data_IF_843858400762
#
_entry.id   IF_843858400762
#
_cell.length_a   1.000
_cell.length_b   1.000
_cell.length_c   1.000
_cell.angle_alpha   90.00
_cell.angle_beta   90.00
_cell.angle_gamma   90.00
#
_symmetry.space_group_name_H-M   'P 1'
#
loop_
_entity.id
_entity.type
_entity.pdbx_description
1 polymer ?
#
# COMPACT_ATOMS: atom_id res chain seq x y z
N UNK A 1 6.48 -24.85 1.31
CA UNK A 1 7.53 -22.83 1.36
C UNK A 1 7.05 -22.59 0.10
N UNK A 2 6.13 -21.54 0.05
CA UNK A 2 5.95 -21.22 -1.05
C UNK A 2 6.40 -20.20 -1.55
N UNK A 3 6.76 -20.50 -2.58
CA UNK A 3 8.45 -19.43 -3.92
C UNK A 3 7.21 -19.18 -4.61
N UNK A 4 7.87 -17.69 -5.30
CA UNK A 4 7.28 -17.01 -6.03
C UNK A 4 7.80 -17.76 -7.45
N UNK A 5 6.98 -17.83 -8.77
CA UNK A 5 7.46 -18.28 -9.84
C UNK A 5 8.41 -17.32 -10.63
N UNK A 6 8.70 -17.75 -11.04
CA UNK A 6 10.40 -17.06 -12.39
C UNK A 6 9.19 -16.41 -13.13
N UNK A 7 9.40 -15.31 -13.68
CA UNK A 7 8.80 -14.84 -14.90
C UNK A 7 9.36 -13.96 -15.54
N UNK A 8 9.39 -13.89 -16.95
CA UNK A 8 10.37 -13.47 -18.22
C UNK A 8 10.10 -11.89 -17.77
N UNK A 9 11.22 -11.12 -17.25
CA UNK A 9 10.32 -9.56 -17.48
C UNK A 9 11.53 -8.78 -16.35
N UNK A 10 11.60 -7.55 -16.83
CA UNK A 10 12.25 -6.51 -16.05
C UNK A 10 11.88 -6.55 -14.44
N UNK A 11 11.99 -6.61 -13.58
CA UNK A 11 11.11 -6.36 -12.18
C UNK A 11 11.12 -4.94 -12.04
N UNK A 12 9.74 -4.72 -11.66
CA UNK A 12 9.33 -3.28 -11.26
C UNK A 12 9.08 -3.04 -9.62
N UNK A 13 9.13 -1.64 -9.44
CA UNK A 13 9.28 -1.48 -7.79
C UNK A 13 7.83 -1.49 -7.42
N UNK A 14 7.21 -2.18 -6.24
CA UNK A 14 6.09 -1.92 -6.23
C UNK A 14 5.98 -1.49 -4.70
N UNK A 15 4.76 -0.77 -4.40
CA UNK A 15 4.64 0.14 -2.92
C UNK A 15 3.33 -0.69 -2.13
N UNK A 16 3.80 -1.69 -1.01
CA UNK A 16 2.74 -2.29 -0.58
C UNK A 16 2.33 -1.43 0.76
N UNK A 17 0.81 -0.97 1.18
CA UNK A 17 0.59 -0.55 2.40
C UNK A 17 -0.60 -0.87 3.05
N UNK A 18 0.05 -1.73 3.77
CA UNK A 18 -0.98 -2.84 4.80
C UNK A 18 -1.74 -2.33 5.59
N UNK A 19 -3.28 -2.98 5.55
CA UNK A 19 -4.69 -2.18 6.36
C UNK A 19 -5.00 -3.02 7.13
N UNK A 20 -5.19 -2.60 8.48
CA UNK A 20 -5.65 -3.12 9.90
C UNK A 20 -4.53 -3.65 10.14
N UNK A 21 -3.24 -3.43 10.16
CA UNK A 21 -1.85 -3.97 11.07
C UNK A 21 -2.28 -2.81 13.00
N UNK A 22 -2.52 -4.27 13.67
CA UNK A 22 -2.46 -3.38 15.41
C UNK A 22 -1.42 -3.77 16.04
N UNK A 23 -0.88 -2.58 16.82
CA UNK A 23 -0.17 -2.62 18.16
C UNK A 23 -0.09 -4.35 18.52
N UNK A 24 -0.82 -4.90 19.03
CA UNK A 24 -1.16 -6.21 19.54
C UNK A 24 -2.42 -6.86 18.93
N UNK A 25 -2.12 -8.09 19.90
CA UNK A 25 -3.14 -8.96 18.88
C UNK A 25 -2.61 -9.77 17.47
N UNK A 26 -4.18 -10.51 17.00
CA UNK A 26 -3.53 -11.67 15.78
C UNK A 26 -3.04 -10.45 14.70
N UNK A 27 -3.66 -9.28 14.17
CA UNK A 27 -3.20 -8.20 13.21
C UNK A 27 -1.46 -7.65 13.76
N UNK A 28 -0.81 -7.88 14.90
CA UNK A 28 -0.01 -7.35 15.20
C UNK A 28 1.42 -8.11 14.20
N UNK A 29 1.84 -7.27 13.94
CA UNK A 29 3.56 -7.56 13.33
C UNK A 29 4.43 -7.78 13.97
N UNK A 30 5.15 -8.83 14.72
CA UNK A 30 6.17 -8.88 15.71
C UNK A 30 7.16 -8.14 15.57
N UNK A 31 8.17 -7.65 14.51
CA UNK A 31 9.09 -7.33 13.52
C UNK A 31 8.98 -6.40 12.09
N UNK A 32 9.26 -5.54 11.98
CA UNK A 32 9.48 -5.19 10.64
C UNK A 32 10.20 -6.14 10.03
N UNK A 33 11.58 -6.75 10.36
CA UNK A 33 12.63 -7.06 9.59
C UNK A 33 12.28 -8.86 9.45
N UNK A 34 11.44 -9.34 10.46
CA UNK A 34 10.36 -10.50 10.02
C UNK A 34 10.05 -10.52 8.79
N UNK A 35 9.74 -9.26 8.61
CA UNK A 35 8.19 -9.14 7.06
C UNK A 35 9.28 -9.03 6.30
N UNK A 36 10.34 -8.42 6.21
CA UNK A 36 11.20 -8.66 5.22
C UNK A 36 12.29 -10.08 4.98
N UNK A 37 12.31 -10.81 5.63
CA UNK A 37 12.85 -11.91 6.07
C UNK A 37 11.55 -12.85 5.31
N UNK A 38 10.37 -12.75 5.80
CA UNK A 38 9.68 -13.67 4.74
C UNK A 38 9.47 -13.54 3.23
N UNK A 39 9.49 -12.00 3.21
CA UNK A 39 9.48 -11.74 1.36
C UNK A 39 10.64 -11.97 0.94
N UNK A 40 11.80 -11.71 1.56
CA UNK A 40 13.06 -12.29 0.81
C UNK A 40 13.25 -13.51 0.32
N UNK A 41 12.72 -14.73 1.39
CA UNK A 41 12.51 -15.73 1.21
C UNK A 41 12.09 -16.37 0.30
N UNK A 42 10.89 -16.24 0.33
CA UNK A 42 9.67 -16.47 -0.69
C UNK A 42 10.43 -15.85 -2.24
N UNK A 43 11.10 -15.04 -2.74
CA UNK A 43 11.75 -14.77 -3.86
C UNK A 43 11.76 -13.22 -4.27
N UNK A 44 10.78 -12.19 -3.69
CA UNK A 44 11.17 -10.67 -3.65
C UNK A 44 12.40 -10.70 -3.73
N UNK A 45 12.77 -9.32 -4.11
CA UNK A 45 13.88 -8.42 -4.53
C UNK A 45 13.87 -7.02 -3.81
N UNK A 46 15.22 -6.96 -3.08
CA UNK A 46 15.04 -5.42 -2.68
C UNK A 46 14.58 -4.83 -1.49
N UNK A 47 13.73 -6.15 -0.76
CA UNK A 47 12.52 -6.35 0.30
C UNK A 47 13.07 -4.96 1.26
N UNK A 48 11.78 -3.85 1.47
CA UNK A 48 12.41 -2.82 2.78
C UNK A 48 11.14 -2.35 2.75
N UNK A 49 11.22 -1.93 4.29
CA UNK A 49 9.90 -1.45 5.09
C UNK A 49 10.84 -0.02 5.35
N UNK A 50 9.43 0.14 5.47
CA UNK A 50 9.53 2.29 5.65
C UNK A 50 8.18 2.31 6.57
N UNK A 51 9.19 2.85 8.16
CA UNK A 51 7.99 3.31 9.31
C UNK A 51 7.42 1.50 9.68
N UNK A 52 7.02 1.69 10.80
CA UNK A 52 6.54 0.50 11.99
C UNK A 52 4.85 0.42 11.20
N UNK A 53 4.25 0.58 10.34
CA UNK A 53 3.25 1.01 10.22
C UNK A 53 2.44 -0.05 8.66
N UNK A 54 3.89 -1.09 8.29
CA UNK A 54 3.07 -1.62 7.83
C UNK A 54 3.51 -1.10 5.97
N UNK A 55 4.60 -0.44 5.93
CA UNK A 55 4.67 -0.32 4.66
C UNK A 55 6.06 -0.85 4.04
N UNK A 56 5.64 -1.72 2.52
CA UNK A 56 6.69 -2.51 2.28
C UNK A 56 7.19 -1.89 0.93
N UNK A 57 7.80 -2.21 0.55
CA UNK A 57 8.63 -1.68 -0.71
C UNK A 57 9.64 -2.87 -1.69
N UNK A 58 9.46 -3.71 -2.40
CA UNK A 58 10.00 -4.44 -3.11
C UNK A 58 9.64 -4.61 -4.54
N UNK A 59 11.00 -5.37 -5.29
CA UNK A 59 11.08 -5.57 -6.54
C UNK A 59 10.50 -7.02 -6.95
N UNK A 60 9.51 -6.95 -7.97
CA UNK A 60 8.71 -7.79 -8.63
C UNK A 60 8.35 -8.36 -9.92
N UNK A 61 8.35 -9.01 -11.12
CA UNK A 61 7.89 -9.33 -12.13
C UNK A 61 6.41 -9.45 -12.00
N UNK A 62 5.73 -9.80 -10.91
CA UNK A 62 4.70 -10.47 -10.74
C UNK A 62 3.68 -9.15 -10.87
N UNK A 63 2.48 -9.66 -11.57
CA UNK A 63 1.03 -8.71 -11.69
C UNK A 63 0.79 -8.53 -10.02
N UNK A 64 -0.09 -7.30 -10.34
CA UNK A 64 -0.19 -6.77 -8.89
C UNK A 64 -1.15 -7.85 -8.41
N UNK A 65 -2.40 -9.22 -8.80
CA UNK A 65 -3.33 -9.89 -8.21
C UNK A 65 -2.41 -10.57 -7.51
N UNK A 66 -1.08 -11.21 -8.61
CA UNK A 66 -0.27 -12.28 -7.62
C UNK A 66 0.56 -12.14 -6.77
N UNK A 67 1.35 -10.56 -6.87
CA UNK A 67 1.86 -10.04 -5.52
C UNK A 67 0.86 -10.04 -4.73
N UNK A 68 -0.69 -9.67 -4.53
CA UNK A 68 -1.30 -9.42 -3.16
C UNK A 68 -1.26 -11.06 -2.58
N UNK A 69 -1.61 -11.83 -3.80
CA UNK A 69 -2.08 -13.07 -3.04
C UNK A 69 -1.07 -13.58 -2.54
N UNK A 70 0.42 -13.66 -3.02
CA UNK A 70 1.69 -14.22 -1.96
C UNK A 70 2.13 -13.75 -0.87
N UNK A 71 1.93 -12.12 -1.20
CA UNK A 71 2.00 -11.07 0.55
C UNK A 71 0.81 -12.10 1.67
N UNK A 72 -0.52 -11.67 1.43
CA UNK A 72 -1.73 -11.89 1.86
C UNK A 72 -1.50 -13.43 2.35
N UNK A 73 -1.03 -14.32 1.18
CA UNK A 73 -0.78 -15.71 1.97
C UNK A 73 0.19 -15.65 2.95
N UNK A 74 1.50 -15.49 2.50
CA UNK A 74 2.89 -15.54 3.25
C UNK A 74 2.47 -15.00 4.38
N UNK A 75 2.00 -13.83 4.65
CA UNK A 75 1.87 -12.71 5.64
C UNK A 75 0.73 -14.10 7.04
N UNK A 76 -0.57 -14.09 6.48
CA UNK A 76 -1.32 -15.27 7.04
C UNK A 76 -0.70 -16.24 7.46
N UNK A 77 -0.17 -17.05 6.98
CA UNK A 77 0.97 -18.39 7.45
C UNK A 77 1.74 -18.12 8.47
N UNK A 78 2.63 -16.97 8.25
CA UNK A 78 3.71 -17.25 8.98
C UNK A 78 3.60 -16.25 10.05
N UNK A 79 2.92 -14.95 9.96
CA UNK A 79 2.78 -14.34 11.06
C UNK A 79 1.21 -14.51 11.72
N UNK A 80 0.07 -15.10 10.76
CA UNK A 80 -0.94 -15.65 11.50
C UNK A 80 -2.09 -14.29 11.23
N UNK A 81 -1.42 -13.06 10.54
CA UNK A 81 -2.16 -11.97 10.27
C UNK A 81 -3.21 -12.25 9.16
N UNK A 82 -4.38 -11.70 8.90
CA UNK A 82 -5.17 -11.40 7.89
C UNK A 82 -5.43 -10.20 7.58
N UNK A 83 -4.50 -9.43 6.47
CA UNK A 83 -4.36 -8.06 6.51
C UNK A 83 -4.66 -7.73 4.94
N UNK A 84 -5.63 -6.88 4.88
CA UNK A 84 -5.81 -5.89 3.33
C UNK A 84 -4.49 -4.75 2.99
N UNK A 85 -4.19 -4.93 1.77
CA UNK A 85 -3.24 -4.17 1.16
C UNK A 85 -3.55 -3.30 -0.14
N UNK A 86 -3.15 -2.15 -0.15
CA UNK A 86 -3.02 -1.47 -1.29
C UNK A 86 -2.05 -0.99 -1.84
N UNK A 87 -1.42 -2.36 -3.14
CA UNK A 87 -0.47 -1.62 -4.07
C UNK A 87 -0.56 -0.88 -5.15
N UNK A 88 0.69 -0.40 -5.40
CA UNK A 88 1.44 0.62 -6.38
C UNK A 88 2.44 0.38 -6.72
N UNK A 89 2.72 0.36 -8.27
CA UNK A 89 3.95 0.89 -8.73
C UNK A 89 4.76 2.14 -8.37
N UNK A 90 6.22 1.95 -8.35
CA UNK A 90 6.66 3.50 -8.68
C UNK A 90 6.20 4.62 -10.04
N UNK A 91 5.65 4.04 -10.83
CA UNK A 91 5.25 5.34 -11.68
C UNK A 91 3.79 5.56 -10.87
N UNK A 92 2.76 4.89 -10.45
CA UNK A 92 1.77 5.23 -10.26
C UNK A 92 2.03 6.32 -8.25
N UNK A 93 2.71 5.97 -8.20
CA UNK A 93 3.40 7.14 -6.74
C UNK A 93 3.79 8.55 -7.75
N UNK A 94 4.58 8.33 -8.78
CA UNK A 94 4.79 9.82 -9.19
C UNK A 94 4.08 10.43 -9.47
N UNK A 95 3.13 9.89 -10.04
CA UNK A 95 1.94 10.41 -10.85
C UNK A 95 1.02 11.34 -9.76
N UNK A 96 0.63 10.44 -8.43
CA UNK A 96 0.16 10.82 -7.07
C UNK A 96 0.60 12.29 -6.80
N UNK A 97 1.85 12.11 -6.77
CA UNK A 97 2.58 12.62 -6.80
C UNK A 97 2.55 14.38 -7.12
N UNK A 98 2.59 14.41 -8.63
CA UNK A 98 2.17 15.14 -9.98
C UNK A 98 1.35 16.11 -10.14
N UNK A 99 0.31 15.08 -9.96
CA UNK A 99 -1.44 15.77 -9.91
C UNK A 99 -2.23 15.66 -8.26
N UNK A 100 -1.36 15.52 -7.51
CA UNK A 100 -1.74 16.63 -5.99
C UNK A 100 -2.29 17.92 -6.23
N UNK A 101 -3.32 18.14 -6.25
CA UNK A 101 -4.28 19.90 -6.29
C UNK A 101 -3.81 20.47 -5.74
N UNK A 102 -3.38 20.41 -4.66
CA UNK A 102 -3.18 21.31 -2.97
C UNK A 102 -1.78 21.70 -3.53
N UNK A 103 -1.57 22.94 -3.89
CA UNK A 103 -0.39 23.63 -4.15
C UNK A 103 0.29 24.42 -3.02
N UNK A 104 1.59 25.35 -3.06
CA UNK A 104 2.29 26.07 -2.19
C UNK A 104 1.83 26.25 -1.19
N UNK A 105 0.35 26.91 -0.99
CA UNK A 105 -0.39 27.56 -0.08
C UNK A 105 -1.32 26.65 0.75
N UNK A 106 -0.35 25.34 1.19
CA UNK A 106 -1.24 24.44 1.91
C UNK A 106 0.22 23.75 2.73
N UNK A 107 -0.21 23.33 3.72
CA UNK A 107 1.12 22.94 4.85
C UNK A 107 1.19 21.25 4.47
N UNK A 108 2.77 21.27 3.76
CA UNK A 108 2.79 19.45 3.25
C UNK A 108 2.45 18.28 4.49
N UNK A 109 2.84 18.89 5.67
CA UNK A 109 2.68 17.78 6.73
C UNK A 109 0.73 17.73 6.53
N UNK A 110 0.20 18.78 6.30
CA UNK A 110 -1.28 18.47 6.53
C UNK A 110 -1.97 18.08 4.90
N UNK A 111 -1.63 17.40 4.00
CA UNK A 111 -1.83 16.99 3.30
C UNK A 111 -1.78 15.57 3.37
N UNK A 112 -2.98 14.94 3.27
CA UNK A 112 -3.19 13.27 3.21
C UNK A 112 -3.76 12.95 1.84
N UNK A 113 -2.75 11.86 1.74
CA UNK A 113 -3.24 10.71 0.33
C UNK A 113 -3.78 9.73 0.86
N UNK A 114 -5.20 9.28 0.89
CA UNK A 114 -5.71 8.24 1.04
C UNK A 114 -6.18 7.46 -0.40
N UNK A 115 -5.71 5.78 -0.25
CA UNK A 115 -5.84 5.18 -0.76
C UNK A 115 -7.42 4.23 -0.65
N UNK A 116 -8.03 3.42 -2.15
CA UNK A 116 -8.86 2.87 -2.06
C UNK A 116 -8.61 1.61 -2.64
N UNK A 117 -9.17 0.20 -2.08
CA UNK A 117 -9.14 -0.84 -2.77
C UNK A 117 -10.14 -1.22 -3.78
N UNK A 118 -11.34 -0.64 -3.80
CA UNK A 118 -12.61 -0.82 -4.37
C UNK A 118 -12.19 0.83 -5.44
N UNK A 119 -12.93 0.73 -6.67
CA UNK A 119 -12.84 1.78 -7.32
C UNK A 119 -13.05 3.44 -7.06
N UNK A 120 -12.39 3.87 -6.73
CA UNK A 120 -12.52 5.25 -6.37
C UNK A 120 -13.94 6.21 -6.52
N UNK A 121 -14.72 5.92 -7.62
CA UNK A 121 -15.80 5.97 -8.47
C UNK A 121 -17.01 5.61 -7.81
N UNK A 122 -16.91 4.78 -7.30
CA UNK A 122 -17.81 3.98 -5.73
C UNK A 122 -18.09 4.89 -4.42
N UNK A 123 -17.16 6.08 -4.46
CA UNK A 123 -16.82 6.55 -3.03
C UNK A 123 -18.44 7.48 -2.82
N UNK A 124 -18.67 7.99 -1.67
CA UNK A 124 -20.18 8.50 -1.38
C UNK A 124 -19.04 9.62 -0.88
N UNK A 125 -18.83 10.41 -2.32
CA UNK A 125 -17.88 12.03 -2.01
C UNK A 125 -18.96 13.02 -1.30
N UNK A 126 -20.34 13.25 -1.97
CA UNK A 126 -21.39 13.72 -1.25
C UNK A 126 -20.91 13.74 -0.06
N UNK A 127 -21.31 12.96 0.60
CA UNK A 127 -21.57 12.51 2.17
C UNK A 127 -20.05 12.65 2.58
N UNK A 128 -18.78 12.64 2.51
CA UNK A 128 -17.70 12.51 2.56
C UNK A 128 -17.67 14.14 3.04
N UNK A 129 -17.69 15.46 1.99
CA UNK A 129 -18.19 16.71 1.75
C UNK A 129 -19.00 17.46 2.93
N UNK A 130 -19.94 16.59 3.29
CA UNK A 130 -21.11 16.83 3.90
C UNK A 130 -20.40 16.63 5.36
N UNK A 131 -19.85 15.49 5.71
CA UNK A 131 -19.13 15.26 7.21
C UNK A 131 -18.30 15.86 7.80
N UNK A 132 -17.50 16.06 6.55
CA UNK A 132 -16.24 16.51 7.00
C UNK A 132 -15.85 18.10 6.04
N UNK A 133 -17.07 19.27 6.47
CA UNK A 133 -17.15 20.41 5.59
C UNK A 133 -15.77 21.59 5.38
N UNK A 134 -15.40 20.96 6.38
CA UNK A 134 -13.79 22.22 6.97
C UNK A 134 -12.77 21.67 6.06
N UNK A 135 -13.03 20.37 5.98
CA UNK A 135 -11.46 19.55 5.14
C UNK A 135 -11.99 19.84 3.05
N UNK A 136 -10.70 20.43 2.48
CA UNK A 136 -10.57 20.29 1.09
C UNK A 136 -10.71 18.90 0.55
N UNK A 137 -11.77 18.38 0.08
CA UNK A 137 -11.20 17.21 -0.59
C UNK A 137 -11.18 17.17 -2.09
N UNK A 138 -10.52 16.49 -3.01
CA UNK A 138 -10.21 16.46 -4.13
C UNK A 138 -9.88 14.81 -4.37
N UNK A 139 -10.86 14.43 -5.70
CA UNK A 139 -10.57 13.28 -6.36
C UNK A 139 -9.83 13.06 -7.41
N UNK A 140 -8.61 12.11 -7.19
CA UNK A 140 -7.67 12.13 -8.38
C UNK A 140 -7.65 10.88 -9.14
N UNK A 141 -6.88 10.39 -10.10
CA UNK A 141 -7.10 9.01 -10.79
C UNK A 141 -6.45 8.10 -10.11
N UNK A 142 -5.69 8.46 -8.83
CA UNK A 142 -5.38 7.27 -8.18
C UNK A 142 -5.23 6.88 -6.68
N UNK A 143 -6.08 7.95 -6.23
CA UNK A 143 -6.63 8.30 -4.74
C UNK A 143 -7.35 9.53 -4.68
N UNK A 144 -7.80 9.94 -3.14
CA UNK A 144 -8.37 10.94 -2.80
C UNK A 144 -7.50 11.70 -1.98
N UNK A 145 -7.09 12.98 -2.53
CA UNK A 145 -6.51 13.90 -1.65
C UNK A 145 -7.12 14.77 -0.62
N UNK A 146 -6.51 14.92 0.55
CA UNK A 146 -7.22 15.59 1.79
C UNK A 146 -6.22 16.69 2.35
#
# INVERSE_FOLDING_TARGET
MTKIPNKKGSPLEHIILLRGVTPNGKNAIPKMSYLVDILTEAGFQHVRTYIQSGNIILESDLDLEEIRECVHTLIKEKIGADLKMVIKNKSDFKKIVQENPFGEHYLYDRIHVIFYQESIQSLPLEKLKIDYGEEEICIGNHCLYL
#
